data_IF_030210321118
#
_entry.id   IF_030210321118
#
_cell.length_a   1.000
_cell.length_b   1.000
_cell.length_c   1.000
_cell.angle_alpha   90.00
_cell.angle_beta   90.00
_cell.angle_gamma   90.00
#
_symmetry.space_group_name_H-M   'P 1'
#
loop_
_entity.id
_entity.type
_entity.pdbx_description
1 polymer ?
#
# COMPACT_ATOMS: atom_id res chain seq x y z
N UNK A 1 -26.41 -15.26 -20.14
CA UNK A 1 -26.18 -14.02 -18.67
C UNK A 1 -25.07 -13.05 -18.83
N UNK A 2 -25.26 -11.77 -19.07
CA UNK A 2 -24.11 -11.36 -18.94
C UNK A 2 -23.17 -10.63 -17.59
N UNK A 3 -21.86 -11.20 -17.93
CA UNK A 3 -20.98 -10.77 -16.98
C UNK A 3 -20.76 -9.88 -16.40
N UNK A 4 -21.75 -8.57 -16.46
CA UNK A 4 -21.94 -7.47 -15.57
C UNK A 4 -23.09 -7.98 -14.45
N UNK A 5 -23.61 -9.13 -14.12
CA UNK A 5 -24.52 -9.26 -13.35
C UNK A 5 -23.56 -10.40 -11.93
N UNK A 6 -22.46 -11.16 -12.77
CA UNK A 6 -21.74 -11.26 -11.89
C UNK A 6 -20.40 -10.65 -10.88
N UNK A 7 -19.85 -9.66 -11.91
CA UNK A 7 -19.33 -8.17 -11.45
C UNK A 7 -20.34 -7.73 -9.61
N UNK A 8 -21.54 -7.38 -10.19
CA UNK A 8 -22.52 -6.93 -9.81
C UNK A 8 -22.63 -7.42 -8.21
N UNK A 9 -23.05 -9.13 -8.51
CA UNK A 9 -22.69 -9.78 -6.83
C UNK A 9 -21.40 -10.02 -6.33
N UNK A 10 -20.36 -10.11 -7.07
CA UNK A 10 -19.18 -9.73 -6.18
C UNK A 10 -18.66 -8.34 -5.52
N UNK A 11 -19.36 -7.54 -6.16
CA UNK A 11 -19.09 -6.26 -5.65
C UNK A 11 -20.47 -6.18 -4.49
N UNK A 12 -21.55 -6.66 -4.08
CA UNK A 12 -22.37 -6.86 -3.42
C UNK A 12 -21.83 -7.75 -2.19
N UNK A 13 -21.07 -8.57 -2.49
CA UNK A 13 -20.68 -9.77 -1.80
C UNK A 13 -19.91 -9.02 -0.51
N UNK A 14 -19.13 -8.10 -1.23
CA UNK A 14 -17.76 -7.37 -0.42
C UNK A 14 -18.41 -6.32 0.25
N UNK A 15 -19.55 -5.87 0.83
CA UNK A 15 -20.99 -4.96 1.43
C UNK A 15 -21.15 -5.85 2.54
N UNK A 16 -21.43 -7.13 3.25
CA UNK A 16 -22.05 -7.78 4.45
C UNK A 16 -20.97 -8.22 5.64
N UNK A 17 -21.00 -7.51 6.40
CA UNK A 17 -20.66 -7.37 8.02
C UNK A 17 -20.65 -5.81 8.42
N UNK A 18 -21.24 -5.01 8.33
CA UNK A 18 -21.00 -3.85 9.35
C UNK A 18 -20.37 -2.30 8.66
N UNK A 19 -21.75 -1.73 8.22
CA UNK A 19 -21.77 -0.57 7.28
C UNK A 19 -20.53 0.11 6.37
N UNK A 20 -20.59 0.94 5.92
CA UNK A 20 -19.67 1.67 4.90
C UNK A 20 -19.51 2.92 6.06
N UNK A 21 -18.51 2.67 7.02
CA UNK A 21 -17.57 3.54 7.45
C UNK A 21 -16.90 3.89 6.24
N UNK A 22 -16.81 3.88 5.37
CA UNK A 22 -15.59 4.91 4.33
C UNK A 22 -15.60 6.17 4.79
N UNK A 23 -14.63 6.03 5.50
CA UNK A 23 -13.68 7.76 5.74
C UNK A 23 -13.39 7.67 3.92
N UNK A 24 -14.24 8.35 3.27
CA UNK A 24 -13.42 9.36 1.90
C UNK A 24 -12.24 9.24 2.09
N UNK A 25 -11.45 8.60 0.99
CA UNK A 25 -9.99 8.58 0.92
C UNK A 25 -8.83 7.39 0.82
N UNK A 26 -9.40 6.57 1.87
CA UNK A 26 -8.11 5.38 1.45
C UNK A 26 -8.01 3.61 0.41
N UNK A 27 -8.07 3.56 0.31
CA UNK A 27 -7.56 2.26 -0.57
C UNK A 27 -8.63 0.79 0.38
N UNK A 28 -9.45 -0.19 0.04
CA UNK A 28 -9.93 -0.82 0.71
C UNK A 28 -9.28 -1.82 0.58
N UNK A 29 -8.38 -2.24 1.76
CA UNK A 29 -7.22 -2.99 2.54
C UNK A 29 -7.62 -3.58 3.74
N UNK A 30 -7.61 -4.50 4.58
CA UNK A 30 -7.29 -4.54 5.60
C UNK A 30 -6.08 -3.85 6.33
N UNK A 31 -6.48 -3.44 7.63
CA UNK A 31 -5.17 -2.98 8.47
C UNK A 31 -4.09 -4.00 8.66
N UNK A 32 -4.67 -5.34 8.74
CA UNK A 32 -3.55 -5.93 9.11
C UNK A 32 -3.01 -6.53 7.94
N UNK A 33 -3.29 -6.55 6.80
CA UNK A 33 -2.09 -6.03 5.66
C UNK A 33 -1.55 -5.00 5.74
N UNK A 34 -1.95 -3.87 6.10
CA UNK A 34 -1.09 -2.85 5.90
C UNK A 34 -0.01 -2.84 6.93
N UNK A 35 0.11 -3.57 8.10
CA UNK A 35 0.72 -3.44 8.95
C UNK A 35 2.13 -5.07 8.47
N UNK A 36 1.36 -6.04 7.82
CA UNK A 36 2.23 -6.79 7.20
C UNK A 36 3.29 -6.72 6.42
N UNK A 37 2.80 -5.74 5.48
CA UNK A 37 3.50 -4.62 4.72
C UNK A 37 4.38 -4.15 4.94
N UNK A 38 4.16 -3.48 6.45
CA UNK A 38 4.79 -2.42 6.76
C UNK A 38 6.09 -3.07 7.64
N UNK A 39 5.69 -4.18 8.48
CA UNK A 39 6.73 -5.44 8.92
C UNK A 39 8.21 -6.10 7.33
N UNK A 40 7.39 -5.93 6.62
CA UNK A 40 8.07 -6.49 5.44
C UNK A 40 9.27 -5.09 5.07
N UNK A 41 8.66 -4.21 5.09
CA UNK A 41 9.99 -2.85 5.17
C UNK A 41 10.72 -2.89 6.44
N UNK A 42 10.32 -3.05 7.72
CA UNK A 42 10.91 -2.52 8.31
C UNK A 42 12.22 -3.75 8.71
N UNK A 43 11.87 -4.89 8.18
CA UNK A 43 13.11 -6.16 7.88
C UNK A 43 14.00 -6.17 7.07
N UNK A 44 13.53 -4.99 6.06
CA UNK A 44 14.09 -4.64 5.33
C UNK A 44 15.34 -3.56 5.56
N UNK A 45 15.11 -2.96 6.57
CA UNK A 45 16.04 -1.94 6.87
C UNK A 45 17.52 -1.74 7.26
N UNK A 46 17.80 -3.29 7.99
CA UNK A 46 19.21 -3.29 7.68
C UNK A 46 20.05 -3.75 6.41
N UNK A 47 19.38 -3.99 5.36
CA UNK A 47 19.87 -4.30 4.21
C UNK A 47 20.14 -3.04 3.63
N UNK A 48 19.26 -1.87 4.09
CA UNK A 48 19.14 -0.56 2.86
C UNK A 48 20.06 0.08 4.15
N UNK A 49 20.31 0.20 5.49
CA UNK A 49 20.99 1.22 6.28
C UNK A 49 22.87 0.47 5.82
N UNK A 50 23.41 -0.85 5.32
CA UNK A 50 24.09 -1.03 5.08
C UNK A 50 24.86 -1.62 3.88
N UNK A 51 24.02 -1.04 2.64
CA UNK A 51 23.82 -1.17 1.57
C UNK A 51 24.10 0.46 1.72
N UNK A 52 24.86 0.69 0.49
CA UNK A 52 25.18 2.19 -0.13
C UNK A 52 23.92 3.07 0.02
N UNK A 53 23.20 3.97 0.57
CA UNK A 53 21.98 4.09 1.31
C UNK A 53 21.41 4.52 -0.22
N UNK A 54 21.89 4.60 -1.13
CA UNK A 54 21.44 5.18 -2.22
C UNK A 54 20.52 4.29 -3.62
N UNK A 55 20.65 2.88 -3.24
CA UNK A 55 20.14 2.23 -4.13
C UNK A 55 18.61 1.54 -4.12
N UNK A 56 18.20 1.07 -2.92
CA UNK A 56 17.09 0.02 -2.59
C UNK A 56 15.75 0.86 -2.32
N UNK A 57 16.12 2.08 -2.98
CA UNK A 57 14.36 2.54 -2.72
C UNK A 57 13.29 1.96 -2.75
N UNK A 58 12.29 1.75 -2.37
CA UNK A 58 11.17 0.93 -2.48
C UNK A 58 10.07 1.99 -2.81
N UNK A 59 9.27 2.23 -4.70
CA UNK A 59 8.36 2.42 -4.73
C UNK A 59 7.26 2.29 -4.35
N UNK A 60 6.29 3.48 -3.68
CA UNK A 60 5.18 3.08 -3.29
C UNK A 60 4.13 4.51 -3.31
N UNK A 61 3.03 3.95 -4.16
CA UNK A 61 1.77 5.18 -4.83
C UNK A 61 1.23 6.21 -3.56
N UNK A 62 1.19 7.07 -3.40
CA UNK A 62 0.18 8.08 -2.36
C UNK A 62 -0.60 7.77 -1.55
N UNK A 63 -1.47 6.65 -2.35
CA UNK A 63 -2.57 5.95 -1.08
C UNK A 63 -2.29 4.60 -0.43
N UNK A 64 -1.27 3.82 -0.55
CA UNK A 64 0.11 3.21 0.28
C UNK A 64 0.38 4.06 1.15
N UNK A 65 1.09 5.05 0.97
CA UNK A 65 1.72 6.05 2.09
C UNK A 65 0.41 6.50 2.84
N UNK A 66 -0.57 7.33 2.76
CA UNK A 66 -1.42 7.27 3.40
C UNK A 66 -1.86 6.23 4.17
N UNK A 67 -2.04 4.94 3.94
CA UNK A 67 -2.60 3.65 4.71
C UNK A 67 -1.56 3.43 5.47
N UNK A 68 0.07 3.41 5.42
CA UNK A 68 1.11 3.49 6.25
C UNK A 68 0.85 4.42 7.41
N UNK A 69 0.85 5.58 7.09
CA UNK A 69 0.71 7.02 7.75
C UNK A 69 -0.46 6.55 9.30
N UNK A 70 -1.84 6.50 8.38
CA UNK A 70 -2.67 5.78 9.38
C UNK A 70 -2.89 4.97 10.28
N UNK A 71 -2.29 3.76 9.70
CA UNK A 71 -1.91 2.46 10.29
C UNK A 71 -0.95 2.41 11.50
N UNK A 72 -0.06 2.35 11.11
CA UNK A 72 1.71 2.63 11.31
C UNK A 72 2.58 3.61 11.85
N UNK A 73 1.58 4.49 11.95
CA UNK A 73 2.70 5.93 12.47
C UNK A 73 3.26 6.58 13.60
N UNK A 74 2.48 5.40 14.73
CA UNK A 74 3.27 5.09 16.32
C UNK A 74 3.96 4.35 16.17
N UNK A 75 4.45 3.13 15.29
CA UNK A 75 5.87 2.43 15.43
C UNK A 75 7.11 3.61 15.74
N UNK A 76 8.02 2.40 16.46
CA UNK A 76 9.19 3.10 16.73
C UNK A 76 9.94 3.81 15.28
N UNK A 77 9.84 2.44 14.39
CA UNK A 77 10.50 2.79 12.80
C UNK A 77 10.46 3.09 12.01
N UNK A 78 9.17 3.94 12.23
CA UNK A 78 8.32 4.53 11.29
C UNK A 78 8.84 5.68 10.12
N UNK A 79 9.61 6.34 10.81
CA UNK A 79 10.32 7.31 9.74
C UNK A 79 11.45 6.57 9.87
N UNK A 80 12.34 5.73 9.81
CA UNK A 80 13.59 5.30 9.27
C UNK A 80 12.55 4.42 7.81
N UNK A 81 11.58 3.85 8.07
CA UNK A 81 11.06 3.18 7.25
C UNK A 81 10.61 3.95 5.97
N UNK A 82 9.93 4.87 6.30
CA UNK A 82 9.61 6.26 5.45
C UNK A 82 10.81 6.89 4.84
N UNK A 83 11.82 6.73 5.22
CA UNK A 83 12.90 6.97 4.48
C UNK A 83 13.28 6.08 3.78
N UNK A 84 12.58 4.53 3.48
CA UNK A 84 13.12 4.02 2.86
C UNK A 84 12.55 3.64 1.46
N UNK A 85 11.19 4.73 1.44
CA UNK A 85 10.29 4.48 0.49
C UNK A 85 10.44 5.68 -0.16
N UNK A 86 10.05 5.82 -1.67
CA UNK A 86 9.67 6.99 -2.13
C UNK A 86 8.48 6.82 -3.29
N UNK A 87 7.79 8.17 -3.23
CA UNK A 87 5.98 8.05 -3.49
C UNK A 87 6.08 8.36 -5.01
N UNK A 88 5.73 7.46 -5.25
CA UNK A 88 5.44 7.73 -7.79
C UNK A 88 3.90 8.05 -7.63
N UNK A 89 3.78 8.43 -8.70
CA UNK A 89 2.18 8.79 -9.02
C UNK A 89 2.09 7.67 -9.78
N UNK A 90 1.19 6.91 -10.00
CA UNK A 90 0.78 5.55 -10.82
C UNK A 90 1.37 5.64 -11.90
N UNK A 91 0.59 7.03 -12.71
CA UNK A 91 1.15 7.40 -13.87
C UNK A 91 2.70 6.88 -13.84
N UNK A 92 3.41 7.44 -13.34
CA UNK A 92 5.18 7.46 -13.55
C UNK A 92 5.61 6.43 -13.53
N UNK A 93 4.81 5.07 -12.03
CA UNK A 93 5.17 3.79 -11.94
C UNK A 93 4.14 3.34 -12.91
N UNK A 94 3.96 2.94 -13.83
CA UNK A 94 2.57 2.58 -15.55
C UNK A 94 4.37 2.34 -16.34
N UNK A 95 4.92 4.23 -16.72
CA UNK A 95 5.78 4.40 -17.37
C UNK A 95 6.96 3.57 -17.13
N UNK A 96 7.35 3.35 -16.26
CA UNK A 96 8.52 2.25 -15.87
C UNK A 96 8.34 0.96 -15.36
N UNK A 97 7.26 0.64 -15.25
CA UNK A 97 6.79 -0.61 -15.21
C UNK A 97 7.34 -1.71 -16.35
N UNK A 98 8.34 -2.97 -16.48
CA UNK A 98 8.59 -4.08 -17.73
C UNK A 98 7.47 -4.87 -17.90
N UNK A 99 6.30 -4.45 -17.09
CA UNK A 99 5.23 -5.06 -17.22
C UNK A 99 3.86 -3.95 -18.00
N UNK A 100 3.73 -4.10 -19.40
CA UNK A 100 2.84 -3.39 -19.97
C UNK A 100 1.58 -3.73 -19.89
N UNK A 101 0.77 -3.22 -18.83
CA UNK A 101 -1.00 -3.35 -18.23
C UNK A 101 -1.33 -2.59 -18.97
#
# INVERSE_FOLDING_TARGET
MSDSKEIADRITNLMVDGGPNFKEGLTPVSEQAVKEFYQGLVAMLPTIQYSAYAQAGIAITPSMKELLIHHCSNEPEFNDVLGLVYVVSYRDMKKSSILDF
#
